data_IF_800184508153
#
_entry.id   IF_800184508153
#
_cell.length_a   1.000
_cell.length_b   1.000
_cell.length_c   1.000
_cell.angle_alpha   90.00
_cell.angle_beta   90.00
_cell.angle_gamma   90.00
#
_symmetry.space_group_name_H-M   'P 1'
#
loop_
_entity.id
_entity.type
_entity.pdbx_description
1 polymer ?
#
# COMPACT_ATOMS: atom_id res chain seq x y z
N UNK A 1 12.06 46.02 -43.81
CA UNK A 1 12.68 44.85 -44.50
C UNK A 1 11.69 43.40 -43.80
N UNK A 2 11.36 43.36 -45.40
CA UNK A 2 10.06 42.32 -45.65
C UNK A 2 10.53 40.93 -45.68
N UNK A 3 9.55 40.08 -45.71
CA UNK A 3 10.03 38.74 -45.89
C UNK A 3 10.10 37.64 -44.55
N UNK A 4 10.24 36.11 -44.98
CA UNK A 4 9.04 35.50 -45.59
C UNK A 4 8.15 34.54 -45.05
N UNK A 5 6.91 34.12 -45.29
CA UNK A 5 6.07 33.34 -44.34
C UNK A 5 6.50 32.16 -44.97
N UNK A 6 6.70 30.98 -44.53
CA UNK A 6 6.57 29.80 -44.99
C UNK A 6 5.38 28.54 -43.98
N UNK A 7 3.95 28.64 -44.56
CA UNK A 7 3.56 27.72 -44.52
C UNK A 7 2.90 26.43 -45.33
N UNK A 8 4.01 25.31 -44.57
CA UNK A 8 3.86 23.76 -44.86
C UNK A 8 2.33 23.27 -44.65
N UNK A 9 1.27 23.44 -44.80
CA UNK A 9 0.24 22.68 -44.80
C UNK A 9 0.54 21.33 -45.67
N UNK A 10 0.20 20.14 -44.63
CA UNK A 10 0.15 19.00 -45.58
C UNK A 10 -1.10 18.37 -45.60
N UNK A 11 -1.43 18.08 -46.68
CA UNK A 11 -2.47 17.74 -47.13
C UNK A 11 -2.47 16.27 -47.47
N UNK A 12 -3.65 15.41 -46.69
CA UNK A 12 -4.53 14.68 -47.20
C UNK A 12 -3.68 13.13 -48.26
N UNK A 13 -3.10 12.38 -47.63
CA UNK A 13 -3.44 10.88 -48.49
C UNK A 13 -4.32 9.86 -47.96
N UNK A 14 -5.59 9.84 -48.92
CA UNK A 14 -6.55 9.26 -49.09
C UNK A 14 -5.93 7.93 -49.89
N UNK A 15 -6.71 6.98 -49.07
CA UNK A 15 -6.70 5.40 -49.59
C UNK A 15 -6.82 4.67 -48.84
N UNK A 16 -8.80 4.23 -49.74
CA UNK A 16 -9.75 3.79 -49.25
C UNK A 16 -8.57 2.46 -49.73
N UNK A 17 -8.64 1.24 -48.80
CA UNK A 17 -8.38 -0.25 -49.46
C UNK A 17 -9.75 -0.93 -48.58
N UNK A 18 -10.88 -0.94 -49.57
CA UNK A 18 -11.76 -1.96 -48.95
C UNK A 18 -11.17 -3.36 -50.08
N UNK A 19 -10.76 -4.21 -49.05
CA UNK A 19 -11.13 -5.56 -49.22
C UNK A 19 -11.89 -6.44 -48.97
N UNK A 20 -12.74 -6.40 -48.96
CA UNK A 20 -14.00 -7.85 -48.30
C UNK A 20 -13.09 -8.94 -48.87
N UNK A 21 -13.00 -10.10 -48.44
CA UNK A 21 -12.81 -11.42 -48.65
C UNK A 21 -13.09 -12.29 -47.30
N UNK A 22 -14.29 -12.86 -47.83
CA UNK A 22 -14.35 -13.92 -46.24
C UNK A 22 -13.32 -15.03 -46.32
N UNK A 23 -13.04 -15.34 -45.20
CA UNK A 23 -12.53 -16.83 -44.69
C UNK A 23 -13.29 -17.23 -43.80
N UNK A 24 -14.75 -17.71 -43.49
CA UNK A 24 -15.14 -18.46 -42.56
C UNK A 24 -14.44 -19.71 -41.90
N UNK A 25 -13.48 -19.51 -41.08
CA UNK A 25 -12.64 -21.00 -40.38
C UNK A 25 -13.46 -20.96 -39.24
N UNK A 26 -13.97 -22.62 -39.94
CA UNK A 26 -14.55 -22.96 -38.38
C UNK A 26 -13.97 -22.34 -36.99
N UNK A 27 -14.80 -22.35 -36.11
CA UNK A 27 -14.41 -21.84 -35.10
C UNK A 27 -14.54 -23.49 -34.54
N UNK A 28 -13.22 -24.09 -34.21
CA UNK A 28 -13.83 -25.32 -32.94
C UNK A 28 -14.34 -24.42 -31.40
N UNK A 29 -15.49 -24.67 -31.14
CA UNK A 29 -16.37 -25.00 -29.82
C UNK A 29 -15.56 -25.63 -28.96
N UNK A 30 -14.25 -24.90 -28.36
CA UNK A 30 -13.82 -25.21 -27.28
C UNK A 30 -14.19 -24.49 -26.17
N UNK A 31 -15.05 -25.90 -25.56
CA UNK A 31 -15.18 -26.23 -24.25
C UNK A 31 -14.35 -25.59 -23.55
N UNK A 32 -14.58 -24.83 -22.96
CA UNK A 32 -13.48 -24.09 -21.45
C UNK A 32 -13.88 -25.00 -21.11
N UNK A 33 -13.48 -25.65 -20.26
CA UNK A 33 -14.09 -26.43 -18.92
C UNK A 33 -13.13 -25.56 -17.84
N UNK A 34 -13.86 -24.54 -17.58
CA UNK A 34 -13.99 -23.92 -16.14
C UNK A 34 -13.84 -24.86 -15.31
N UNK A 35 -12.25 -25.46 -15.11
CA UNK A 35 -12.68 -26.10 -13.69
C UNK A 35 -12.72 -25.06 -12.75
N UNK A 36 -13.98 -25.21 -11.52
CA UNK A 36 -13.87 -24.51 -10.50
C UNK A 36 -12.46 -25.00 -9.73
N UNK A 37 -12.00 -23.62 -9.98
CA UNK A 37 -10.99 -23.81 -8.47
C UNK A 37 -11.28 -23.28 -7.28
N UNK A 38 -11.43 -24.75 -6.94
CA UNK A 38 -11.88 -24.46 -5.52
C UNK A 38 -10.63 -23.20 -4.43
N UNK A 39 -11.28 -22.00 -4.46
CA UNK A 39 -11.00 -21.17 -3.72
C UNK A 39 -11.28 -21.53 -2.40
N UNK A 40 -10.29 -22.68 -2.07
CA UNK A 40 -10.12 -22.93 -0.87
C UNK A 40 -9.66 -20.95 -0.08
N UNK A 41 -11.24 -20.52 0.93
CA UNK A 41 -11.14 -19.48 1.49
C UNK A 41 -10.40 -20.00 2.64
N UNK A 42 -9.65 -20.06 2.36
CA UNK A 42 -8.74 -19.64 4.00
C UNK A 42 -9.07 -18.62 4.28
N UNK A 43 -8.86 -18.75 5.71
CA UNK A 43 -9.34 -17.53 6.88
C UNK A 43 -7.77 -17.04 6.65
N UNK A 44 -7.88 -15.61 5.89
CA UNK A 44 -6.65 -14.48 6.24
C UNK A 44 -6.46 -13.84 7.69
N UNK A 45 -5.49 -15.02 8.19
CA UNK A 45 -4.68 -14.82 9.65
C UNK A 45 -4.36 -13.76 9.15
N UNK A 46 -4.75 -12.56 10.30
CA UNK A 46 -3.68 -11.23 9.89
C UNK A 46 -2.39 -10.89 11.27
N UNK A 47 -1.17 -10.67 10.94
CA UNK A 47 0.21 -10.72 11.95
C UNK A 47 -0.48 -10.32 13.52
N UNK A 48 -0.42 -11.07 14.19
CA UNK A 48 -0.32 -11.44 15.66
C UNK A 48 0.98 -9.82 16.11
N UNK A 49 0.76 -8.62 16.01
CA UNK A 49 1.55 -7.82 16.35
C UNK A 49 1.68 -7.62 17.30
N UNK A 50 2.92 -7.56 18.04
CA UNK A 50 3.18 -7.74 19.27
C UNK A 50 4.33 -6.45 19.77
N UNK A 51 3.71 -5.40 20.94
CA UNK A 51 4.34 -3.99 20.77
C UNK A 51 5.18 -4.19 21.83
N UNK A 52 5.55 -5.32 22.11
CA UNK A 52 7.15 -5.36 22.32
C UNK A 52 8.59 -5.28 21.63
N UNK A 53 8.15 -5.36 19.74
CA UNK A 53 8.73 -4.82 19.35
C UNK A 53 8.64 -3.72 18.95
N UNK A 54 9.77 -3.05 18.42
CA UNK A 54 10.32 -1.71 18.05
C UNK A 54 10.09 -1.40 16.46
N UNK A 55 9.03 -0.35 15.87
CA UNK A 55 8.96 -0.48 14.18
C UNK A 55 10.49 0.45 14.11
N UNK A 56 10.69 -0.10 12.79
CA UNK A 56 11.89 0.46 12.05
C UNK A 56 11.07 0.63 10.50
N UNK A 57 11.81 1.85 10.21
CA UNK A 57 11.77 1.93 8.57
C UNK A 57 12.83 2.34 8.09
N UNK A 58 13.47 1.81 6.53
CA UNK A 58 14.16 2.26 5.97
C UNK A 58 14.16 2.80 4.54
N UNK A 59 14.41 3.66 4.00
CA UNK A 59 13.79 4.15 2.88
C UNK A 59 15.51 4.74 2.03
N UNK A 60 15.23 5.21 0.94
CA UNK A 60 16.25 6.13 0.29
C UNK A 60 16.09 7.81 0.82
N UNK A 61 14.71 7.79 0.80
CA UNK A 61 14.28 9.33 1.63
C UNK A 61 13.31 9.23 2.28
N UNK A 62 13.15 10.33 3.46
CA UNK A 62 12.04 10.31 4.32
C UNK A 62 11.84 11.80 4.52
N UNK A 63 10.58 12.11 4.85
CA UNK A 63 9.79 13.60 5.56
C UNK A 63 9.17 13.42 6.85
N UNK A 64 9.27 14.65 7.78
CA UNK A 64 8.40 14.40 8.73
C UNK A 64 7.73 15.88 8.93
N UNK A 65 6.41 15.40 8.96
CA UNK A 65 5.36 16.76 9.07
C UNK A 65 4.71 16.49 10.13
N UNK A 66 3.80 17.44 10.82
CA UNK A 66 2.83 17.37 11.90
C UNK A 66 1.45 17.91 10.94
N UNK A 67 0.67 17.04 11.22
CA UNK A 67 -1.03 17.15 10.79
C UNK A 67 -1.73 16.74 12.02
N UNK A 68 -2.34 17.80 12.74
CA UNK A 68 -2.93 18.13 14.07
C UNK A 68 -2.63 17.41 14.82
N UNK A 69 -3.09 16.17 15.46
CA UNK A 69 -2.44 15.35 16.92
C UNK A 69 -1.34 14.17 16.28
N UNK A 70 -1.20 13.95 15.16
CA UNK A 70 -0.25 13.15 14.03
C UNK A 70 1.32 13.77 13.89
N UNK A 71 1.98 13.09 14.15
CA UNK A 71 3.77 13.05 13.56
C UNK A 71 3.48 12.41 12.66
N UNK A 72 3.50 13.08 10.80
CA UNK A 72 3.73 12.22 9.78
C UNK A 72 5.14 12.13 9.08
N UNK A 73 5.28 10.74 9.02
CA UNK A 73 6.81 10.41 8.77
C UNK A 73 6.23 9.77 7.04
N UNK A 74 7.19 10.59 6.23
CA UNK A 74 6.52 10.31 4.45
C UNK A 74 8.40 9.88 4.04
N UNK A 75 7.94 8.06 3.58
CA UNK A 75 9.41 7.53 3.06
C UNK A 75 9.00 7.29 1.36
N UNK A 76 9.73 7.00 0.72
CA UNK A 76 9.96 6.74 -0.80
C UNK A 76 11.39 6.41 -0.87
N UNK A 77 11.37 5.49 -1.94
CA UNK A 77 11.97 4.73 -2.83
C UNK A 77 13.04 3.43 -1.66
N UNK A 78 13.26 2.20 -1.80
CA UNK A 78 13.45 0.83 -1.59
C UNK A 78 12.80 0.87 -0.15
N UNK A 79 11.42 1.12 -0.13
CA UNK A 79 11.12 1.40 1.73
C UNK A 79 11.07 0.12 1.96
N UNK A 80 11.54 -0.22 3.29
CA UNK A 80 11.06 -1.55 4.19
C UNK A 80 10.86 -1.01 5.59
N UNK A 81 9.86 -1.64 5.31
CA UNK A 81 9.14 -1.61 7.28
C UNK A 81 9.33 -2.53 7.74
N UNK A 82 9.67 -3.03 9.24
CA UNK A 82 9.59 -4.35 9.83
C UNK A 82 9.50 -3.71 11.60
N UNK A 83 9.11 -5.02 12.41
CA UNK A 83 8.43 -5.26 13.82
C UNK A 83 7.96 -6.40 14.01
N UNK A 84 9.28 -7.13 14.50
CA UNK A 84 9.16 -8.65 15.16
C UNK A 84 9.45 -9.05 13.61
N UNK A 85 8.53 -10.24 13.72
CA UNK A 85 8.31 -11.29 12.28
C UNK A 85 7.17 -10.57 11.33
N UNK A 86 7.27 -9.16 11.57
CA UNK A 86 6.21 -8.38 10.24
C UNK A 86 7.03 -7.60 10.00
N UNK A 87 7.12 -7.87 8.85
CA UNK A 87 8.37 -6.66 7.56
C UNK A 87 7.14 -6.69 6.09
N UNK A 88 7.56 -6.07 5.56
CA UNK A 88 7.24 -5.56 4.32
C UNK A 88 8.12 -4.26 3.67
N UNK A 89 7.76 -4.33 2.34
CA UNK A 89 8.21 -3.78 1.29
C UNK A 89 7.47 -2.57 0.62
N UNK A 90 7.61 -1.53 -0.01
CA UNK A 90 7.04 -1.21 -1.07
C UNK A 90 7.40 0.42 -1.71
N UNK A 91 7.08 0.87 -2.98
CA UNK A 91 7.67 1.83 -3.42
C UNK A 91 7.84 3.36 -2.29
N UNK A 92 6.48 3.71 -1.40
CA UNK A 92 6.15 4.49 -0.58
C UNK A 92 5.86 3.83 0.41
N UNK A 93 6.23 4.51 2.00
CA UNK A 93 5.16 4.39 2.95
C UNK A 93 4.92 5.38 3.98
N UNK A 94 3.99 5.35 4.42
CA UNK A 94 3.21 7.04 5.10
C UNK A 94 2.86 6.42 6.77
N UNK A 95 3.67 6.90 7.50
CA UNK A 95 3.35 6.67 9.08
C UNK A 95 2.64 7.71 9.84
N UNK A 96 1.64 7.31 10.24
CA UNK A 96 0.49 8.40 10.91
C UNK A 96 0.92 7.75 12.63
N UNK A 97 1.95 8.54 13.24
CA UNK A 97 2.22 8.04 14.67
C UNK A 97 1.56 9.19 16.19
N UNK A 98 0.36 8.21 16.58
CA UNK A 98 -0.32 9.04 17.58
C UNK A 98 0.36 9.81 18.74
N UNK A 99 0.76 10.65 18.21
CA UNK A 99 1.31 11.56 20.21
C UNK A 99 0.33 11.16 21.04
N UNK A 100 -0.74 11.15 21.05
CA UNK A 100 -1.78 11.31 22.61
C UNK A 100 -1.47 10.10 23.25
N UNK A 101 -0.98 9.15 22.73
CA UNK A 101 -1.21 8.12 23.27
C UNK A 101 -0.15 7.30 24.17
N UNK A 102 1.34 8.45 23.84
CA UNK A 102 2.71 8.00 24.69
C UNK A 102 2.26 8.61 26.08
N UNK A 103 1.86 8.04 27.19
CA UNK A 103 0.86 8.13 28.46
C UNK A 103 1.99 7.23 29.61
N UNK A 104 3.17 6.82 29.12
CA UNK A 104 3.79 6.09 30.36
C UNK A 104 4.24 4.35 29.35
N UNK A 105 4.92 3.72 29.94
CA UNK A 105 5.23 2.58 29.31
C UNK A 105 4.40 1.64 29.48
N UNK A 106 3.12 1.81 30.06
CA UNK A 106 2.03 0.79 30.07
C UNK A 106 1.45 1.00 28.72
N UNK A 107 0.71 1.83 27.99
CA UNK A 107 0.50 1.66 26.95
C UNK A 107 1.54 2.07 25.15
N UNK A 108 1.37 1.04 24.73
CA UNK A 108 1.77 1.18 23.46
C UNK A 108 1.24 2.49 22.43
N UNK A 109 2.37 3.05 21.46
CA UNK A 109 2.14 4.33 20.97
C UNK A 109 1.13 3.37 19.30
N UNK A 110 0.11 4.20 19.33
CA UNK A 110 -0.36 3.83 17.81
C UNK A 110 0.19 4.38 17.04
N UNK A 111 0.41 3.54 15.25
CA UNK A 111 0.82 4.09 14.42
C UNK A 111 -0.23 3.72 13.07
N UNK A 112 -0.44 4.16 12.15
CA UNK A 112 -1.21 3.43 11.12
C UNK A 112 0.01 3.68 10.16
N UNK A 113 0.18 2.64 9.28
CA UNK A 113 0.80 2.34 8.15
C UNK A 113 0.21 2.16 7.02
N UNK A 114 0.65 2.86 6.07
CA UNK A 114 -0.20 3.18 4.64
C UNK A 114 1.46 3.04 3.67
N UNK A 115 0.97 1.88 2.87
CA UNK A 115 2.03 1.38 1.68
C UNK A 115 1.13 1.66 0.95
N UNK A 116 2.29 1.65 -0.54
CA UNK A 116 1.78 2.09 -1.82
C UNK A 116 2.96 1.62 -2.48
N UNK A 117 2.74 0.88 -3.95
CA UNK A 117 3.39 0.66 -5.18
C UNK A 117 4.87 -0.31 -4.49
N UNK A 118 4.16 -1.55 -5.36
CA UNK A 118 4.79 -2.93 -5.05
C UNK A 118 4.91 -3.33 -3.83
N UNK A 119 3.32 -3.47 -3.19
CA UNK A 119 3.43 -4.11 -1.97
C UNK A 119 3.83 -5.19 -1.38
N UNK A 120 4.65 -5.62 -0.44
CA UNK A 120 5.26 -7.07 -0.05
C UNK A 120 4.96 -6.95 1.17
N UNK A 121 4.52 -7.87 1.81
CA UNK A 121 3.99 -8.09 3.60
C UNK A 121 4.22 -9.89 3.45
N UNK A 122 4.97 -9.91 4.69
CA UNK A 122 5.17 -11.43 5.49
C UNK A 122 5.37 -11.13 6.45
N UNK A 123 4.81 -12.29 7.61
CA UNK A 123 4.40 -11.78 8.89
C UNK A 123 4.45 -13.90 9.02
N UNK A 124 5.07 -14.55 8.97
CA UNK A 124 5.40 -15.91 8.80
C UNK A 124 6.33 -16.49 7.68
N UNK A 125 6.74 -17.04 8.16
CA UNK A 125 7.49 -18.03 6.71
C UNK A 125 6.75 -18.29 5.18
N UNK A 126 5.45 -18.57 5.88
CA UNK A 126 4.25 -19.46 4.81
C UNK A 126 3.07 -18.00 4.64
N UNK A 127 3.60 -16.97 5.34
CA UNK A 127 2.53 -16.07 5.16
C UNK A 127 2.87 -14.59 4.91
N UNK A 128 2.02 -14.23 3.53
CA UNK A 128 2.68 -13.15 2.92
C UNK A 128 0.92 -12.46 2.46
N UNK A 129 1.60 -11.37 1.53
CA UNK A 129 0.41 -10.47 0.92
C UNK A 129 1.43 -10.03 0.01
N UNK A 130 0.88 -9.54 -1.12
CA UNK A 130 1.47 -9.20 -2.24
C UNK A 130 0.02 -8.02 -2.80
N UNK A 131 0.31 -6.91 -2.89
CA UNK A 131 -0.79 -5.57 -3.58
C UNK A 131 -0.61 -4.20 -4.01
N UNK A 132 -1.24 -4.17 -4.45
CA UNK A 132 -0.39 -2.39 -5.04
C UNK A 132 -0.76 -1.74 -3.89
N UNK A 133 -1.26 -1.81 -2.55
CA UNK A 133 -1.72 -1.00 -1.91
C UNK A 133 -2.14 -1.90 -0.03
N UNK A 134 -1.35 -1.17 0.65
CA UNK A 134 -1.80 -1.52 2.55
C UNK A 134 -2.07 -0.55 3.21
N UNK A 135 -2.89 -0.99 4.13
CA UNK A 135 -2.86 0.06 5.49
C UNK A 135 -3.44 -1.60 6.59
N UNK A 136 -2.61 -0.90 7.47
CA UNK A 136 -2.91 -1.73 8.44
C UNK A 136 -2.43 -0.60 10.31
N UNK A 137 -2.48 -1.09 11.26
CA UNK A 137 -2.03 -0.49 12.52
C UNK A 137 -0.91 -1.42 13.31
N UNK A 138 0.22 -0.77 13.75
CA UNK A 138 1.66 -1.44 14.12
C UNK A 138 1.03 -0.42 15.64
N UNK A 139 1.63 -1.21 16.69
CA UNK A 139 1.31 -0.90 17.98
C UNK A 139 3.14 -0.95 18.89
N UNK A 140 3.93 0.08 19.21
CA UNK A 140 4.83 -0.30 19.67
C UNK A 140 5.16 0.70 21.29
N UNK A 141 6.09 0.03 22.38
CA UNK A 141 6.44 0.74 23.42
C UNK A 141 7.50 2.04 23.06
N UNK A 142 8.09 1.31 21.90
CA UNK A 142 8.97 2.22 21.85
C UNK A 142 8.86 3.10 20.44
N UNK A 143 9.82 4.40 20.44
CA UNK A 143 9.79 4.86 19.22
C UNK A 143 9.65 4.55 18.34
N UNK A 144 9.47 5.13 16.74
CA UNK A 144 9.74 4.47 15.69
C UNK A 144 10.85 4.96 15.12
N UNK A 145 12.15 4.48 14.96
CA UNK A 145 13.07 4.20 14.03
C UNK A 145 13.27 4.24 12.75
N UNK A 146 13.87 5.41 12.48
CA UNK A 146 13.76 5.58 10.94
C UNK A 146 15.29 5.66 10.46
N UNK A 147 15.35 5.35 8.66
CA UNK A 147 16.71 5.58 8.11
C UNK A 147 16.28 6.39 6.54
N UNK A 148 17.32 7.13 6.38
CA UNK A 148 17.17 7.70 5.06
C UNK A 148 17.50 9.41 4.82
N UNK A 149 17.37 9.71 3.71
CA UNK A 149 17.90 11.20 3.27
C UNK A 149 16.83 11.92 3.95
N UNK A 150 16.88 13.16 4.45
CA UNK A 150 16.13 13.69 4.78
C UNK A 150 15.38 14.72 3.45
N UNK A 151 13.78 14.60 2.78
CA UNK A 151 13.66 15.60 1.93
C UNK A 151 12.77 16.19 2.24
N UNK A 152 12.17 17.57 2.07
CA UNK A 152 11.34 18.37 2.08
C UNK A 152 9.95 18.09 1.33
N UNK A 153 8.97 17.45 1.57
CA UNK A 153 7.49 17.22 0.82
C UNK A 153 6.33 17.89 1.12
N UNK A 154 5.89 18.22 0.29
CA UNK A 154 4.44 19.31 0.24
C UNK A 154 3.42 18.11 0.01
N UNK A 155 3.11 16.85 -0.48
CA UNK A 155 2.28 16.14 -1.46
C UNK A 155 2.15 14.81 -0.08
N UNK A 156 1.97 15.19 1.50
CA UNK A 156 2.06 14.00 2.31
C UNK A 156 0.50 14.27 1.89
N UNK A 157 -0.25 12.78 2.08
CA UNK A 157 -1.66 12.88 1.83
C UNK A 157 -2.54 13.46 3.36
N UNK A 158 -3.53 13.61 3.28
CA UNK A 158 -4.81 14.05 4.55
C UNK A 158 -4.49 12.51 4.58
N UNK A 159 -4.72 12.06 5.92
CA UNK A 159 -5.28 10.91 6.41
C UNK A 159 -7.25 10.95 6.33
N UNK A 160 -7.83 10.61 5.13
CA UNK A 160 -9.23 10.74 5.84
C UNK A 160 -9.93 9.48 6.29
N UNK A 161 -10.29 9.65 7.53
CA UNK A 161 -10.90 8.30 8.41
C UNK A 161 -12.04 8.32 7.30
N UNK A 162 -12.98 8.91 6.71
CA UNK A 162 -13.89 8.58 6.19
C UNK A 162 -13.86 7.66 5.12
N UNK A 163 -12.97 7.64 4.24
CA UNK A 163 -12.44 6.63 3.62
C UNK A 163 -11.79 5.48 3.74
N UNK A 164 -11.63 5.36 5.11
CA UNK A 164 -11.22 3.74 6.13
C UNK A 164 -12.59 3.09 6.55
N UNK A 165 -13.85 4.32 6.90
CA UNK A 165 -14.95 4.23 7.85
C UNK A 165 -16.09 3.56 6.68
N UNK A 166 -15.89 2.67 4.94
CA UNK A 166 -16.72 1.58 4.36
C UNK A 166 -16.15 0.56 5.37
N UNK A 167 -17.09 0.35 6.36
CA UNK A 167 -17.64 -0.52 7.24
C UNK A 167 -15.99 -2.13 7.34
N UNK A 168 -15.12 -1.02 7.74
CA UNK A 168 -13.95 -1.90 8.41
C UNK A 168 -14.48 -3.12 9.46
N UNK A 169 -13.97 -4.09 8.17
CA UNK A 169 -14.40 -5.72 8.48
C UNK A 169 -12.96 -6.24 9.46
N UNK A 170 -12.85 -5.36 10.27
CA UNK A 170 -11.78 -5.81 11.18
C UNK A 170 -12.99 -5.79 12.33
N UNK A 171 -13.12 -7.74 11.95
CA UNK A 171 -13.51 -8.30 13.34
C UNK A 171 -12.79 -7.81 14.45
N UNK A 172 -13.59 -7.35 15.36
CA UNK A 172 -13.24 -6.87 16.83
C UNK A 172 -13.06 -8.22 17.51
N UNK A 173 -11.56 -9.09 17.13
CA UNK A 173 -11.19 -9.92 17.92
C UNK A 173 -11.70 -9.36 19.04
N UNK A 174 -12.35 -9.98 20.10
CA UNK A 174 -12.81 -9.54 21.62
C UNK A 174 -11.90 -10.40 21.97
N UNK A 175 -10.69 -10.05 22.74
CA UNK A 175 -9.69 -10.58 23.54
C UNK A 175 -10.00 -11.24 24.91
N UNK A 176 -11.07 -11.86 24.99
CA UNK A 176 -11.71 -12.67 25.65
C UNK A 176 -10.10 -13.38 26.87
N UNK A 177 -9.82 -12.55 27.87
CA UNK A 177 -8.92 -12.98 28.80
C UNK A 177 -9.54 -13.79 29.44
N UNK A 178 -9.64 -14.69 29.38
CA UNK A 178 -10.14 -15.63 30.77
C UNK A 178 -8.86 -15.63 31.36
N UNK A 179 -8.73 -15.06 32.48
CA UNK A 179 -7.71 -14.73 33.85
C UNK A 179 -8.19 -15.54 34.53
N UNK A 180 -7.63 -17.03 34.68
CA UNK A 180 -8.54 -17.87 35.31
C UNK A 180 -7.21 -18.09 36.47
N UNK A 181 -7.94 -17.71 37.53
CA UNK A 181 -7.83 -17.59 38.93
C UNK A 181 -7.10 -18.79 39.34
#
# INVERSE_FOLDING_TARGET
MQEVVDRRANTAGWQRHLSSLALIAALPAILIFVSPSDALAGDVGFPDINPSYSIRVDADKYSVAQKGVYQVLAFRGNCRISQGEFSGTADEIFLWIDNSGFRGLDIPGKTICYMQGNVTLQWSDQQGLQDTRWMGRLFSFHPVGYSGTEEQRFDIPDLDWNALGGRSRYASVKQEADISA
#
